data_IF_887693920569
#
_entry.id   IF_887693920569
#
_cell.length_a   1.000
_cell.length_b   1.000
_cell.length_c   1.000
_cell.angle_alpha   90.00
_cell.angle_beta   90.00
_cell.angle_gamma   90.00
#
_symmetry.space_group_name_H-M   'P 1'
#
loop_
_entity.id
_entity.type
_entity.pdbx_description
1 polymer ?
#
# COMPACT_ATOMS: atom_id res chain seq x y z
N UNK A 1 -8.30 -4.89 -11.78
CA UNK A 1 -8.70 -4.55 -10.46
C UNK A 1 -8.65 -2.84 -10.20
N UNK A 2 -9.46 -2.51 -9.60
CA UNK A 2 -9.33 -1.18 -9.25
C UNK A 2 -8.62 -0.68 -8.12
N UNK A 3 -9.05 0.27 -7.95
CA UNK A 3 -7.47 0.67 -6.93
C UNK A 3 -7.96 0.05 -5.33
N UNK A 4 -9.71 0.72 -5.17
CA UNK A 4 -10.62 0.25 -4.12
C UNK A 4 -10.34 -0.83 -3.98
N UNK A 5 -9.93 -1.77 -4.59
CA UNK A 5 -9.93 -3.39 -3.78
C UNK A 5 -8.33 -4.14 -3.98
N UNK A 6 -7.63 -2.57 -4.02
CA UNK A 6 -5.63 -2.90 -3.59
C UNK A 6 -5.32 -2.24 -2.51
N UNK A 7 -5.03 -3.29 -1.83
CA UNK A 7 -4.07 -2.61 -0.60
C UNK A 7 -2.71 -2.95 -0.85
N UNK A 8 -1.81 -2.43 -0.05
CA UNK A 8 -0.36 -2.44 0.19
C UNK A 8 -0.11 -2.68 1.66
N UNK A 9 0.89 -3.65 2.20
CA UNK A 9 1.45 -4.19 3.22
C UNK A 9 2.61 -4.34 2.81
N UNK A 10 3.45 -4.37 3.96
CA UNK A 10 5.12 -4.61 4.31
C UNK A 10 5.22 -6.39 4.48
N UNK A 11 4.38 -7.01 5.11
CA UNK A 11 4.59 -7.98 5.36
C UNK A 11 5.66 -8.24 6.60
N UNK A 12 6.29 -7.22 7.24
CA UNK A 12 7.02 -7.41 8.19
C UNK A 12 6.33 -8.13 9.51
N UNK A 13 7.30 -9.32 10.11
CA UNK A 13 8.82 -9.44 10.04
C UNK A 13 8.95 -10.64 9.01
N UNK A 14 8.18 -11.55 8.30
CA UNK A 14 8.40 -12.55 7.32
C UNK A 14 9.53 -11.76 6.66
N UNK A 15 10.65 -13.53 6.40
CA UNK A 15 12.20 -13.38 6.36
C UNK A 15 12.04 -12.82 4.49
N UNK A 16 10.67 -13.13 3.42
CA UNK A 16 10.44 -12.78 1.92
C UNK A 16 9.77 -11.52 1.91
N UNK A 17 9.76 -10.56 3.06
CA UNK A 17 9.04 -9.46 3.38
C UNK A 17 10.63 -8.23 2.97
N UNK A 18 9.75 -7.30 2.73
CA UNK A 18 10.56 -6.00 2.26
C UNK A 18 11.02 -5.08 3.35
N UNK A 19 11.05 -5.25 4.28
CA UNK A 19 11.44 -4.32 5.24
C UNK A 19 13.44 -4.48 5.48
N UNK A 20 14.00 -3.63 5.94
CA UNK A 20 13.98 -2.19 5.57
C UNK A 20 13.37 -1.17 4.86
N UNK A 21 13.78 -2.14 3.62
CA UNK A 21 13.33 -1.36 2.06
C UNK A 21 12.17 -1.41 1.67
N UNK A 22 10.88 -1.63 2.26
CA UNK A 22 9.44 -1.78 2.06
C UNK A 22 9.02 -0.07 1.54
N UNK A 23 9.41 0.89 2.67
CA UNK A 23 8.88 2.50 1.92
C UNK A 23 9.03 2.93 0.91
N UNK A 24 10.50 2.34 0.79
CA UNK A 24 11.05 2.95 -0.78
C UNK A 24 10.50 1.94 -2.32
N UNK A 25 10.10 1.04 -1.95
CA UNK A 25 10.36 0.12 -2.62
C UNK A 25 8.41 0.31 -3.23
N UNK A 26 7.36 1.08 -2.02
CA UNK A 26 6.20 0.70 -2.49
C UNK A 26 6.37 2.17 -3.58
N UNK A 27 6.92 3.61 -2.95
CA UNK A 27 7.41 4.84 -3.33
C UNK A 27 7.42 4.67 -4.94
N UNK A 28 8.61 3.95 -5.27
CA UNK A 28 8.84 3.62 -6.62
C UNK A 28 8.11 2.81 -7.37
N UNK A 29 6.85 2.00 -7.44
CA UNK A 29 6.02 1.20 -7.50
C UNK A 29 5.05 1.82 -8.18
N UNK A 30 4.42 3.19 -7.47
CA UNK A 30 3.58 3.97 -7.63
C UNK A 30 4.13 5.44 -8.26
N UNK A 31 5.26 5.14 -8.79
CA UNK A 31 5.47 6.23 -9.55
C UNK A 31 4.55 6.28 -10.68
N UNK A 32 4.29 7.73 -11.01
CA UNK A 32 3.52 7.78 -12.25
C UNK A 32 1.65 7.48 -11.91
N UNK A 33 1.50 7.16 -10.62
CA UNK A 33 0.12 6.91 -10.58
C UNK A 33 -0.68 7.93 -9.91
N UNK A 34 -1.90 8.43 -10.07
CA UNK A 34 -2.64 9.45 -9.50
C UNK A 34 -2.42 9.80 -8.08
N UNK A 35 -2.36 11.15 -6.75
CA UNK A 35 -2.68 11.03 -5.84
C UNK A 35 -3.76 10.43 -5.29
N UNK A 36 -4.75 10.27 -6.28
CA UNK A 36 -6.31 9.14 -5.25
C UNK A 36 -5.63 8.26 -5.55
N UNK A 37 -5.15 7.48 -6.53
CA UNK A 37 -4.83 6.17 -6.71
C UNK A 37 -3.80 5.58 -5.55
N UNK A 38 -2.61 6.68 -5.16
CA UNK A 38 -1.95 6.31 -4.38
C UNK A 38 -2.24 6.26 -2.58
N UNK A 39 -3.30 7.22 -2.73
CA UNK A 39 -4.64 7.36 -1.24
C UNK A 39 -5.06 5.91 -0.94
N UNK A 40 -5.33 5.63 -2.09
CA UNK A 40 -6.42 4.45 -2.11
C UNK A 40 -5.58 3.20 -1.87
N UNK A 41 -4.23 3.01 -2.17
CA UNK A 41 -3.79 1.58 -1.93
C UNK A 41 -3.29 1.70 -0.54
N UNK A 42 -2.68 3.16 -0.47
CA UNK A 42 -1.47 3.02 0.54
C UNK A 42 -2.72 3.42 2.06
N UNK A 43 -3.65 3.35 1.94
CA UNK A 43 -4.04 4.09 3.24
C UNK A 43 -5.80 3.65 2.82
N UNK A 44 -6.84 4.48 2.47
CA UNK A 44 -7.93 4.30 2.53
C UNK A 44 -8.84 2.65 2.36
N UNK A 45 -8.13 1.96 1.49
CA UNK A 45 -8.23 0.72 0.97
C UNK A 45 -8.31 -0.09 2.42
N UNK A 46 -7.57 -0.08 3.30
CA UNK A 46 -7.42 -0.68 4.81
C UNK A 46 -8.27 -0.34 5.70
N UNK A 47 -8.24 1.38 5.25
CA UNK A 47 -9.34 2.18 6.38
C UNK A 47 -10.64 1.51 6.16
N UNK A 48 -11.30 1.37 4.91
CA UNK A 48 -12.52 1.15 4.61
C UNK A 48 -12.66 -0.27 4.99
N UNK A 49 -11.95 -1.16 4.62
CA UNK A 49 -11.69 -2.77 4.77
C UNK A 49 -12.20 -3.11 6.34
N UNK A 50 -11.14 -2.63 6.85
CA UNK A 50 -10.70 -2.95 8.63
C UNK A 50 -11.55 -1.88 9.72
N UNK A 51 -11.99 -0.95 8.61
CA UNK A 51 -12.79 -0.04 9.87
C UNK A 51 -11.91 1.32 10.90
N UNK A 52 -11.14 1.39 10.24
CA UNK A 52 -9.90 2.34 11.09
C UNK A 52 -10.43 3.73 10.72
N UNK A 53 -10.12 4.42 11.73
CA UNK A 53 -10.48 6.04 12.15
C UNK A 53 -9.11 6.63 11.35
#
# INVERSE_FOLDING_TARGET
VGPNKIMWATDYPHPDGFFPGAPEMVRKQLEGTSSATKRQVLAEGAKSFYGLN
#
